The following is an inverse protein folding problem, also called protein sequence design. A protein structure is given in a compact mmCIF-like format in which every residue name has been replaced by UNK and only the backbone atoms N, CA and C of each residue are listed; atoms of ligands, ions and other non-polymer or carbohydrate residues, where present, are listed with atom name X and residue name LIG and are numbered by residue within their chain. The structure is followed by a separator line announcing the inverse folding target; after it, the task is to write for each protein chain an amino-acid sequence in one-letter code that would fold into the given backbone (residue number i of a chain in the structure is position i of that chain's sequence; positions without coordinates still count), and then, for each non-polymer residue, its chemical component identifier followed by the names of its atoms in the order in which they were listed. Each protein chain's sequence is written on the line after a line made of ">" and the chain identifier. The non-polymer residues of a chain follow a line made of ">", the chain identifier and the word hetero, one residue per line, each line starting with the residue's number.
data_IF_620466014229
#
_entry.id   IF_620466014229
#
_cell.length_a   1.000
_cell.length_b   1.000
_cell.length_c   1.000
_cell.angle_alpha   90.00
_cell.angle_beta   90.00
_cell.angle_gamma   90.00
#
_symmetry.space_group_name_H-M   'P 1'
#
loop_
_entity.id
_entity.type
_entity.pdbx_description
1 polymer ?
#
# COMPACT_ATOMS: atom_id res chain seq x y z
N UNK A 1 34.15 11.58 35.69
CA UNK A 1 33.56 12.62 34.61
C UNK A 1 33.43 12.90 33.32
N UNK A 2 32.28 12.86 32.64
CA UNK A 2 30.75 13.55 33.14
C UNK A 2 29.61 13.37 32.24
N UNK A 3 28.89 13.18 33.29
CA UNK A 3 27.54 12.64 32.58
C UNK A 3 26.77 13.65 31.16
N UNK A 4 26.28 13.17 30.69
CA UNK A 4 25.26 13.74 30.03
C UNK A 4 23.97 12.37 29.59
N UNK A 5 22.86 12.42 30.94
CA UNK A 5 21.87 13.36 30.75
C UNK A 5 21.28 13.27 29.57
N UNK A 6 20.09 12.26 28.94
CA UNK A 6 18.82 12.47 29.63
C UNK A 6 18.02 11.27 29.47
N UNK A 7 17.77 9.93 30.48
CA UNK A 7 16.69 9.44 30.27
C UNK A 7 15.52 10.00 30.14
N UNK A 8 14.68 9.73 28.78
CA UNK A 8 13.59 10.24 28.35
C UNK A 8 13.00 10.21 29.68
N UNK A 9 12.42 10.49 30.64
CA UNK A 9 11.15 10.66 31.03
C UNK A 9 9.97 10.25 30.49
N UNK A 10 9.98 8.67 30.77
CA UNK A 10 8.48 8.30 30.33
C UNK A 10 7.26 9.00 30.31
N UNK A 11 7.12 9.57 29.49
CA UNK A 11 5.32 10.19 29.65
C UNK A 11 4.57 9.31 30.29
N UNK A 12 3.67 9.77 30.57
CA UNK A 12 2.63 9.22 31.95
C UNK A 12 1.95 7.63 31.51
N UNK A 13 2.23 6.66 32.33
CA UNK A 13 2.12 5.16 31.49
C UNK A 13 1.03 5.34 30.30
N UNK A 14 1.25 4.95 29.20
CA UNK A 14 0.56 4.28 28.03
C UNK A 14 -0.50 3.68 28.58
N UNK A 15 -1.75 3.88 28.23
CA UNK A 15 -3.12 3.23 28.53
C UNK A 15 -2.96 2.51 27.90
N UNK A 16 -3.19 0.93 27.87
CA UNK A 16 -3.58 0.19 26.74
C UNK A 16 -4.77 0.44 26.10
N UNK A 17 -5.18 0.12 24.90
CA UNK A 17 -6.65 -0.16 24.44
C UNK A 17 -7.57 -0.95 25.01
N UNK A 18 -7.07 -2.20 26.01
CA UNK A 18 -8.21 -2.89 26.74
C UNK A 18 -8.38 -2.02 27.84
N UNK A 19 -7.67 -1.00 28.34
CA UNK A 19 -7.83 -0.13 30.08
C UNK A 19 -8.60 1.11 29.15
N UNK A 20 -8.11 1.57 28.13
CA UNK A 20 -9.24 2.65 27.42
C UNK A 20 -10.14 2.56 26.95
N UNK A 21 -10.48 2.08 26.47
CA UNK A 21 -11.83 1.22 26.02
C UNK A 21 -12.69 0.80 26.94
N UNK A 22 -12.73 0.30 27.85
CA UNK A 22 -13.28 -0.57 28.90
C UNK A 22 -14.07 0.76 29.81
N UNK A 23 -12.84 2.28 29.94
CA UNK A 23 -13.38 2.76 30.87
C UNK A 23 -14.66 4.11 29.92
N UNK A 24 -14.21 4.02 28.45
CA UNK A 24 -14.95 4.72 27.67
C UNK A 24 -16.46 4.09 27.51
N UNK A 25 -16.54 2.41 27.24
CA UNK A 25 -17.54 1.95 27.72
C UNK A 25 -18.56 2.15 29.44
N UNK A 26 -17.85 2.75 29.90
CA UNK A 26 -18.31 3.19 30.88
C UNK A 26 -18.85 4.54 31.30
N UNK A 27 -17.82 5.21 30.36
CA UNK A 27 -18.17 7.20 30.15
C UNK A 27 -19.45 7.74 29.80
N UNK A 28 -20.73 6.97 29.55
CA UNK A 28 -21.78 7.47 28.64
C UNK A 28 -22.98 7.87 29.59
N UNK A 29 -21.82 8.25 31.04
CA UNK A 29 -22.96 8.83 32.11
C UNK A 29 -22.95 10.64 32.35
N UNK A 30 -23.84 11.17 32.95
CA UNK A 30 -23.49 12.60 33.30
C UNK A 30 -22.10 12.72 34.01
N UNK A 31 -21.64 12.05 34.71
CA UNK A 31 -20.16 12.17 35.42
C UNK A 31 -19.44 11.70 35.22
N UNK A 32 -19.37 11.99 33.41
CA UNK A 32 -18.27 10.99 32.59
C UNK A 32 -16.72 11.79 32.69
N UNK A 33 -16.88 13.12 33.24
CA UNK A 33 -15.28 13.84 33.63
C UNK A 33 -14.88 13.75 34.88
N UNK A 34 -15.54 13.12 35.51
CA UNK A 34 -15.01 12.75 37.11
C UNK A 34 -14.27 11.11 36.64
N UNK A 35 -14.74 10.78 36.25
CA UNK A 35 -14.36 9.31 36.11
C UNK A 35 -13.86 8.80 34.63
N UNK A 36 -13.68 9.44 34.32
CA UNK A 36 -12.29 9.46 32.71
C UNK A 36 -11.20 10.69 33.68
N UNK A 37 -11.05 11.61 34.10
CA UNK A 37 -10.32 12.47 34.93
C UNK A 37 -9.28 11.78 36.06
N UNK A 38 -10.28 10.86 36.58
CA UNK A 38 -9.40 10.04 37.92
C UNK A 38 -8.54 8.68 37.39
N UNK A 39 -8.96 8.17 36.08
CA UNK A 39 -7.75 7.90 35.40
C UNK A 39 -6.68 7.99 35.00
N UNK A 40 -6.74 9.58 34.83
CA UNK A 40 -5.03 10.16 33.88
C UNK A 40 -4.12 10.69 35.09
N UNK A 41 -3.44 10.17 35.80
CA UNK A 41 -2.75 10.46 36.72
C UNK A 41 -1.32 10.32 36.09
N UNK A 42 -0.65 11.03 36.10
CA UNK A 42 0.60 11.30 35.43
C UNK A 42 0.88 12.48 34.30
N UNK A 43 0.24 13.00 33.83
CA UNK A 43 0.07 14.00 32.56
C UNK A 43 0.76 15.50 33.70
N UNK A 44 2.47 15.54 33.56
CA UNK A 44 2.82 16.99 34.22
C UNK A 44 2.20 18.15 33.32
N UNK A 45 2.16 19.59 34.17
CA UNK A 45 1.71 20.83 33.43
C UNK A 45 0.35 20.77 32.55
N UNK A 46 0.02 20.08 32.06
CA UNK A 46 -0.55 20.01 30.34
C UNK A 46 -2.57 19.30 31.17
N UNK A 47 -2.65 18.57 31.51
CA UNK A 47 -4.11 18.00 31.89
C UNK A 47 -4.87 17.31 30.30
N UNK A 48 -5.59 17.11 30.90
CA UNK A 48 -6.66 16.41 29.38
C UNK A 48 -7.63 17.67 29.23
N UNK A 49 -7.30 17.72 27.78
CA UNK A 49 -8.59 18.69 27.20
C UNK A 49 -10.06 17.97 27.66
N UNK A 50 -11.24 18.32 27.87
CA UNK A 50 -12.41 18.05 27.63
C UNK A 50 -13.38 19.06 27.23
N UNK A 51 -14.15 18.41 26.09
CA UNK A 51 -15.48 19.48 25.20
C UNK A 51 -16.25 18.79 25.53
N UNK A 52 -17.14 19.27 25.94
CA UNK A 52 -18.73 18.88 26.45
C UNK A 52 -19.59 19.28 25.47
N UNK A 53 -20.52 18.23 25.18
CA UNK A 53 -21.52 18.28 23.96
C UNK A 53 -20.88 18.07 22.40
N UNK A 54 -21.50 18.39 21.36
CA UNK A 54 -20.75 18.00 20.21
C UNK A 54 -19.96 19.20 20.03
N UNK A 55 -19.37 18.70 18.94
CA UNK A 55 -18.12 19.65 18.52
C UNK A 55 -17.75 19.71 16.92
N UNK A 56 -18.18 20.75 16.44
CA UNK A 56 -18.73 21.21 15.29
C UNK A 56 -16.96 21.88 14.73
N UNK A 57 -16.55 21.72 13.66
CA UNK A 57 -15.14 22.81 12.95
C UNK A 57 -14.86 21.79 11.52
N UNK A 58 -13.81 23.10 11.22
CA UNK A 58 -13.53 22.75 9.64
C UNK A 58 -12.46 22.03 9.50
N UNK A 59 -11.78 21.99 10.25
CA UNK A 59 -10.39 21.12 10.70
C UNK A 59 -10.11 20.96 11.90
N UNK A 60 -9.51 20.03 12.58
CA UNK A 60 -8.59 19.60 13.87
C UNK A 60 -7.67 19.18 14.07
N UNK A 61 -6.74 20.09 14.66
CA UNK A 61 -5.68 18.95 15.06
C UNK A 61 -5.72 18.44 16.31
N UNK A 62 -5.51 17.60 16.43
CA UNK A 62 -5.13 16.94 17.93
C UNK A 62 -3.43 17.04 18.12
N UNK A 63 -3.53 18.17 19.35
CA UNK A 63 -2.11 18.63 19.85
C UNK A 63 -1.34 16.79 20.98
N UNK A 64 -0.70 17.36 21.61
CA UNK A 64 0.05 16.00 22.55
C UNK A 64 -0.86 16.48 23.70
N UNK A 65 -1.74 16.96 24.08
CA UNK A 65 -2.74 16.68 25.31
C UNK A 65 -3.48 15.78 24.74
N UNK A 66 -4.25 14.37 25.07
CA UNK A 66 -5.59 14.22 25.08
C UNK A 66 -7.04 15.13 25.31
N UNK A 67 -7.42 14.68 23.81
CA UNK A 67 -8.84 15.12 23.90
C UNK A 67 -9.64 14.66 23.94
N UNK A 68 -10.98 14.68 24.93
CA UNK A 68 -12.20 13.68 25.01
C UNK A 68 -13.30 14.74 24.65
N UNK A 69 -14.16 14.40 24.13
CA UNK A 69 -15.67 15.13 23.18
C UNK A 69 -16.63 14.15 23.79
N UNK A 70 -17.24 14.88 24.84
CA UNK A 70 -18.48 14.11 25.41
C UNK A 70 -19.58 13.92 24.67
N UNK A 71 -19.66 14.50 22.98
CA UNK A 71 -20.82 14.33 21.93
C UNK A 71 -19.96 14.26 20.92
N UNK A 72 -20.25 14.13 19.70
CA UNK A 72 -20.35 13.79 18.46
C UNK A 72 -19.66 14.84 17.84
N UNK A 73 -18.22 14.46 17.12
CA UNK A 73 -17.35 14.86 16.70
C UNK A 73 -17.93 15.23 14.91
N UNK A 74 -18.07 16.65 14.29
CA UNK A 74 -18.09 16.71 12.75
C UNK A 74 -16.92 17.51 12.66
N UNK A 75 -16.70 17.32 11.53
CA UNK A 75 -15.47 17.93 10.85
C UNK A 75 -15.74 18.19 9.51
N UNK A 76 -15.34 18.96 8.51
CA UNK A 76 -15.82 19.52 6.92
C UNK A 76 -14.70 18.77 6.25
N UNK A 77 -13.43 18.76 6.93
CA UNK A 77 -12.38 18.18 6.25
C UNK A 77 -11.48 17.82 7.17
N UNK A 78 -10.17 18.02 7.25
CA UNK A 78 -9.07 16.94 7.84
C UNK A 78 -9.16 17.01 9.80
N UNK A 79 -8.74 15.84 9.53
CA UNK A 79 -8.80 15.51 11.59
C UNK A 79 -7.32 15.01 11.41
N UNK A 80 -6.42 15.56 11.85
CA UNK A 80 -4.70 15.29 12.35
C UNK A 80 -3.93 15.39 13.52
N UNK A 81 -3.33 14.82 13.52
CA UNK A 81 -2.13 15.09 14.72
C UNK A 81 -1.26 16.20 14.78
N UNK A 82 -0.80 16.96 15.78
CA UNK A 82 0.26 17.75 15.58
C UNK A 82 1.40 17.47 15.41
N UNK A 83 2.33 18.45 14.55
CA UNK A 83 3.63 18.82 14.69
C UNK A 83 4.70 18.04 15.72
N UNK A 84 4.51 17.75 16.80
CA UNK A 84 5.34 16.91 17.63
C UNK A 84 4.67 16.04 19.13
N UNK A 85 3.77 15.68 18.06
CA UNK A 85 3.03 14.05 18.71
C UNK A 85 3.00 13.15 18.37
N UNK A 86 4.26 12.56 18.39
CA UNK A 86 4.39 10.88 18.34
C UNK A 86 3.19 10.15 20.12
N UNK A 87 2.15 9.53 19.58
CA UNK A 87 1.12 8.89 20.97
C UNK A 87 0.17 10.29 21.11
N UNK A 88 -0.67 10.89 20.52
CA UNK A 88 -1.64 12.13 20.83
C UNK A 88 -2.70 10.46 21.42
N UNK A 89 -3.78 11.53 22.07
CA UNK A 89 -5.01 10.41 22.25
C UNK A 89 -5.97 11.18 22.12
N UNK A 90 -7.31 10.82 20.86
CA UNK A 90 -9.12 11.01 21.00
C UNK A 90 -9.82 10.12 21.37
N UNK A 91 -10.54 11.22 22.24
CA UNK A 91 -11.57 10.27 22.83
C UNK A 91 -13.04 10.94 22.56
N UNK A 92 -13.91 10.25 21.79
CA UNK A 92 -15.55 10.97 21.28
C UNK A 92 -16.32 9.91 21.73
N UNK A 93 -16.95 10.41 22.13
CA UNK A 93 -18.11 9.18 23.28
C UNK A 93 -19.56 9.40 22.25
N UNK A 94 -19.50 10.07 21.55
CA UNK A 94 -20.55 10.12 20.39
C UNK A 94 -20.19 9.71 18.77
N UNK A 95 -20.40 10.24 17.99
CA UNK A 95 -20.13 9.81 16.67
C UNK A 95 -19.18 10.52 16.05
N UNK A 96 -18.39 10.25 15.37
CA UNK A 96 -16.91 10.70 14.10
C UNK A 96 -17.73 11.30 12.54
N UNK A 97 -17.87 11.73 12.58
CA UNK A 97 -18.27 12.36 11.17
C UNK A 97 -17.39 13.43 10.28
N UNK A 98 -16.33 13.11 9.29
CA UNK A 98 -14.58 13.61 8.91
C UNK A 98 -14.61 13.86 7.68
N UNK A 99 -14.41 14.06 6.94
CA UNK A 99 -13.70 14.27 5.55
C UNK A 99 -12.95 13.38 5.13
N UNK A 100 -11.51 13.57 5.93
CA UNK A 100 -10.10 12.90 5.97
C UNK A 100 -9.61 12.37 7.10
N UNK A 101 -8.96 11.74 7.66
CA UNK A 101 -8.54 11.66 8.84
C UNK A 101 -6.88 10.96 8.29
N UNK A 102 -5.60 11.38 9.00
CA UNK A 102 -4.39 11.52 8.87
C UNK A 102 -3.97 11.06 10.56
N UNK A 103 -4.03 9.65 10.80
CA UNK A 103 -3.53 10.24 12.26
C UNK A 103 -1.96 9.33 12.75
N UNK A 104 -1.51 9.18 13.63
CA UNK A 104 -0.35 8.95 13.67
C UNK A 104 -0.44 8.62 15.32
N UNK A 105 -1.61 8.03 16.00
CA UNK A 105 -2.06 8.19 17.50
C UNK A 105 -3.43 7.55 18.01
N UNK A 106 -3.39 7.36 18.60
CA UNK A 106 -4.76 6.04 19.26
C UNK A 106 -5.44 6.97 19.47
N UNK A 107 -6.85 6.64 18.75
CA UNK A 107 -8.38 6.71 18.40
C UNK A 107 -9.08 6.16 19.23
N UNK A 108 -10.36 6.80 20.09
CA UNK A 108 -11.68 5.98 20.74
C UNK A 108 -12.50 6.73 20.38
N UNK A 109 -13.64 6.10 19.68
CA UNK A 109 -14.48 6.29 19.57
C UNK A 109 -15.88 5.46 19.84
N UNK A 110 -16.99 6.37 20.69
CA UNK A 110 -17.54 5.21 21.29
C UNK A 110 -19.17 4.53 20.34
N UNK A 111 -19.20 5.91 19.54
CA UNK A 111 -20.14 5.82 18.68
C UNK A 111 -19.92 5.79 16.78
N UNK A 112 -20.83 5.76 15.90
CA UNK A 112 -20.55 5.62 14.69
C UNK A 112 -19.26 6.18 14.20
N UNK A 113 -18.96 5.62 13.18
CA UNK A 113 -17.43 6.55 12.35
C UNK A 113 -17.94 6.66 10.75
N UNK A 114 -18.20 7.74 10.34
CA UNK A 114 -18.64 7.96 8.86
C UNK A 114 -16.96 9.16 8.56
N UNK A 115 -16.25 8.27 7.23
CA UNK A 115 -15.09 8.93 6.81
C UNK A 115 -15.82 9.31 5.47
N UNK A 116 -15.47 10.60 4.81
CA UNK A 116 -16.17 10.61 3.49
C UNK A 116 -14.63 10.21 2.30
N UNK A 117 -13.54 10.49 2.80
CA UNK A 117 -12.71 10.51 1.82
C UNK A 117 -11.53 9.15 2.57
N UNK A 118 -10.29 9.89 2.67
CA UNK A 118 -9.62 8.95 3.43
C UNK A 118 -9.34 8.78 5.16
N UNK A 119 -9.25 7.47 5.11
CA UNK A 119 -8.00 7.14 6.51
C UNK A 119 -7.02 7.15 6.25
N UNK A 120 -5.83 7.92 7.15
CA UNK A 120 -4.33 6.91 6.85
C UNK A 120 -4.10 7.00 8.12
N UNK A 121 -3.96 6.07 8.68
CA UNK A 121 -3.05 5.47 9.63
C UNK A 121 -1.72 4.92 9.58
N UNK A 122 -0.59 5.38 10.32
CA UNK A 122 0.44 5.10 10.54
C UNK A 122 1.47 5.13 11.18
N UNK A 123 1.76 3.75 12.15
CA UNK A 123 2.23 3.94 14.01
C UNK A 123 3.29 3.01 13.85
N UNK A 124 4.24 3.26 14.41
CA UNK A 124 5.80 2.24 15.31
C UNK A 124 4.83 1.02 15.80
N UNK A 125 3.69 0.66 15.75
CA UNK A 125 3.27 -0.93 15.52
C UNK A 125 2.16 -1.03 16.71
N UNK A 126 1.90 0.02 17.80
CA UNK A 126 1.37 -0.47 19.06
C UNK A 126 -0.13 0.79 19.28
N UNK A 127 -0.19 1.58 18.16
CA UNK A 127 -1.57 2.39 18.23
C UNK A 127 -3.02 1.84 17.88
N UNK A 128 -3.76 2.06 18.14
CA UNK A 128 -4.85 1.91 17.83
C UNK A 128 -6.00 2.66 17.33
N UNK A 129 -6.63 2.33 16.59
CA UNK A 129 -8.22 3.23 16.22
C UNK A 129 -9.06 2.33 16.67
N UNK A 130 -10.00 2.80 17.44
CA UNK A 130 -11.08 1.92 18.12
C UNK A 130 -12.45 2.84 17.86
N UNK A 131 -13.58 1.77 17.10
CA UNK A 131 -14.57 2.39 17.13
C UNK A 131 -15.56 1.65 17.54
N UNK A 132 -16.95 1.97 18.35
CA UNK A 132 -17.81 1.03 19.10
C UNK A 132 -19.11 1.10 17.98
N UNK A 133 -19.52 1.82 17.49
CA UNK A 133 -20.28 1.61 16.56
C UNK A 133 -20.18 1.04 15.15
N UNK A 134 -20.65 1.30 14.31
CA UNK A 134 -20.07 0.65 12.63
C UNK A 134 -19.53 1.70 12.06
N UNK A 135 -18.32 1.00 10.99
CA UNK A 135 -17.51 1.97 10.18
C UNK A 135 -17.91 1.75 9.16
N UNK A 136 -18.24 3.23 8.53
CA UNK A 136 -18.25 3.40 6.95
C UNK A 136 -17.11 4.50 6.54
N UNK A 137 -15.96 3.90 5.37
CA UNK A 137 -15.14 4.33 4.90
C UNK A 137 -15.01 4.15 3.09
N UNK A 138 -14.60 5.25 2.31
CA UNK A 138 -13.92 4.90 1.28
C UNK A 138 -13.37 4.48 0.99
N UNK A 139 -12.24 4.46 1.44
CA UNK A 139 -11.00 4.37 1.46
C UNK A 139 -10.18 4.62 2.78
N UNK A 140 -9.07 2.97 3.63
CA UNK A 140 -8.86 3.17 4.39
C UNK A 140 -7.29 2.38 4.22
N UNK A 141 -6.23 2.90 4.58
CA UNK A 141 -4.96 3.54 4.28
C UNK A 141 -4.50 2.86 5.71
N UNK A 142 -4.06 1.77 6.42
CA UNK A 142 -3.21 1.40 7.19
C UNK A 142 -1.91 0.82 6.93
N UNK A 143 -1.17 1.55 7.21
CA UNK A 143 0.70 1.19 7.50
C UNK A 143 0.47 0.76 9.06
N UNK A 144 0.84 -0.46 10.08
CA UNK A 144 1.33 -0.90 10.92
C UNK A 144 0.06 -0.31 12.07
N UNK A 145 -0.95 0.36 12.34
CA UNK A 145 -1.76 0.43 12.81
C UNK A 145 -3.25 0.12 13.09
N UNK A 146 -3.86 -0.65 14.08
CA UNK A 146 -4.65 -1.56 14.60
C UNK A 146 -6.32 -1.06 14.97
N UNK A 147 -6.95 -0.99 13.83
CA UNK A 147 -8.10 -0.65 13.44
C UNK A 147 -9.08 -1.26 13.64
N UNK A 148 -10.09 -1.34 14.80
CA UNK A 148 -10.82 -2.12 15.63
C UNK A 148 -12.02 -1.73 15.59
N UNK A 149 -12.96 -2.35 15.28
CA UNK A 149 -14.40 -1.85 14.80
C UNK A 149 -15.39 -3.30 15.43
N UNK A 150 -16.28 -2.03 16.50
CA UNK A 150 -17.27 -3.33 16.69
C UNK A 150 -18.81 -3.14 16.54
N UNK A 151 -18.69 -2.75 15.26
CA UNK A 151 -20.27 -2.67 14.84
C UNK A 151 -20.05 -2.60 13.33
N UNK A 152 -21.17 -2.84 12.42
CA UNK A 152 -20.95 -2.75 10.76
C UNK A 152 -20.09 -2.48 10.26
N UNK A 153 -19.31 -3.30 9.28
CA UNK A 153 -18.20 -2.27 8.45
C UNK A 153 -18.70 -2.26 7.02
N UNK A 154 -19.22 -1.08 6.72
CA UNK A 154 -19.26 -0.36 5.32
C UNK A 154 -17.80 0.34 4.57
N UNK A 155 -17.10 -0.59 4.09
CA UNK A 155 -15.44 -0.19 3.72
C UNK A 155 -15.75 -0.68 2.37
N UNK A 156 -15.24 0.64 1.59
CA UNK A 156 -15.35 -0.12 -0.03
C UNK A 156 -13.70 -0.45 0.02
N UNK A 157 -12.69 -0.01 0.39
CA UNK A 157 -11.56 -0.43 0.24
C UNK A 157 -10.12 -0.28 1.11
N UNK A 158 -9.47 -1.42 2.04
CA UNK A 158 -8.50 -1.65 2.94
C UNK A 158 -7.32 -1.63 2.18
N UNK A 159 -6.28 -0.91 2.49
CA UNK A 159 -4.99 -0.90 2.18
C UNK A 159 -4.70 -1.25 3.38
N UNK A 160 -3.33 -2.35 4.07
CA UNK A 160 -3.36 -2.52 4.96
C UNK A 160 -3.99 -4.18 5.48
N UNK A 161 -3.74 -4.82 6.58
CA UNK A 161 -3.74 -6.17 6.58
C UNK A 161 -4.07 -6.11 8.99
N UNK A 162 -4.62 -5.17 9.31
CA UNK A 162 -4.88 -5.01 10.75
C UNK A 162 -6.63 -4.59 11.35
N UNK A 163 -6.98 -5.17 10.21
CA UNK A 163 -8.49 -4.65 10.74
C UNK A 163 -8.88 -6.17 11.24
N UNK A 164 -9.40 -5.43 12.56
CA UNK A 164 -10.70 -6.29 13.48
C UNK A 164 -12.09 -6.32 13.50
N UNK A 165 -13.14 -6.28 12.77
CA UNK A 165 -14.31 -6.10 12.72
C UNK A 165 -14.88 -7.31 12.41
N UNK A 166 -16.65 -7.08 12.67
CA UNK A 166 -17.58 -8.25 12.31
C UNK A 166 -17.87 -8.06 10.92
N UNK A 167 -17.18 -8.30 10.22
CA UNK A 167 -17.52 -8.05 8.55
C UNK A 167 -15.95 -7.82 8.08
N UNK A 168 -16.17 -7.57 6.74
CA UNK A 168 -14.72 -7.48 5.91
C UNK A 168 -15.30 -6.18 5.18
N UNK A 169 -13.92 -5.38 4.62
CA UNK A 169 -14.16 -4.19 3.67
C UNK A 169 -14.44 -4.96 1.95
N UNK A 170 -14.54 -4.15 1.34
CA UNK A 170 -15.42 -4.70 -0.13
C UNK A 170 -13.76 -5.59 -1.00
N UNK A 171 -13.05 -4.62 -0.37
CA UNK A 171 -11.60 -5.06 -1.27
C UNK A 171 -10.77 -4.89 0.01
N UNK A 172 -9.50 -5.61 0.17
CA UNK A 172 -8.36 -5.79 0.88
C UNK A 172 -7.04 -5.37 -0.21
N UNK A 173 -6.27 -5.00 -0.49
CA UNK A 173 -5.23 -4.51 -1.28
C UNK A 173 -4.16 -4.38 -0.65
N UNK A 174 -3.15 -4.83 -1.08
CA UNK A 174 -1.46 -4.65 -0.60
C UNK A 174 -0.97 -2.65 -0.90
N UNK A 175 -0.14 -2.03 -0.14
CA UNK A 175 0.12 -1.01 -0.60
C UNK A 175 0.35 -0.62 -2.27
N UNK A 176 -0.33 0.21 -2.99
CA UNK A 176 -0.46 0.63 -4.19
C UNK A 176 -0.16 1.65 -4.56
N UNK A 177 0.96 2.63 -5.66
CA UNK A 177 0.37 3.50 -6.08
C UNK A 177 -0.91 4.11 -6.88
N UNK A 178 -1.82 3.57 -6.96
CA UNK A 178 -2.30 3.86 -7.23
C UNK A 178 -3.79 4.85 -6.34
N UNK A 179 -3.41 4.44 -5.07
CA UNK A 179 -4.00 5.29 -4.18
C UNK A 179 -3.30 6.70 -3.32
N UNK A 180 -3.42 7.77 -4.29
CA UNK A 180 -2.43 9.12 -3.85
C UNK A 180 -1.81 9.37 -4.74
N UNK A 181 -2.03 9.46 -5.55
CA UNK A 181 -0.98 10.02 -6.76
C UNK A 181 0.39 11.07 -6.51
N UNK A 182 1.33 10.88 -5.86
CA UNK A 182 2.07 11.98 -5.69
C UNK A 182 2.19 12.53 -4.08
N UNK A 183 1.41 12.05 -3.33
CA UNK A 183 1.39 11.51 -2.12
C UNK A 183 2.86 10.81 -1.53
N UNK A 184 3.71 10.02 -2.37
CA UNK A 184 4.75 9.42 -2.25
C UNK A 184 5.54 9.93 -2.56
N UNK A 185 6.94 10.44 -2.21
CA UNK A 185 8.38 10.84 -2.32
C UNK A 185 8.70 9.76 -2.75
N UNK A 186 9.62 10.22 -4.33
CA UNK A 186 10.84 9.52 -4.79
C UNK A 186 11.48 9.99 -3.74
N UNK A 187 12.24 9.71 -2.93
CA UNK A 187 13.67 9.69 -1.92
C UNK A 187 14.58 9.93 -3.30
N UNK A 188 14.92 11.52 -2.80
CA UNK A 188 15.62 11.99 -4.14
C UNK A 188 15.90 11.71 -5.47
N UNK A 189 16.08 13.15 -6.24
CA UNK A 189 15.93 13.67 -7.69
C UNK A 189 17.23 13.67 -8.01
N UNK A 190 18.20 12.78 -7.28
CA UNK A 190 19.18 12.16 -8.27
C UNK A 190 19.56 11.10 -8.53
N UNK A 191 19.76 10.73 -10.10
CA UNK A 191 19.32 9.70 -10.78
C UNK A 191 20.12 8.54 -10.65
N UNK A 192 19.16 7.82 -9.64
CA UNK A 192 19.39 6.78 -9.39
C UNK A 192 19.13 5.88 -10.45
N UNK A 193 20.43 4.77 -11.10
CA UNK A 193 19.98 3.90 -12.40
C UNK A 193 18.83 2.84 -11.96
N UNK A 194 18.45 3.22 -11.06
CA UNK A 194 17.17 1.85 -10.21
C UNK A 194 16.19 1.72 -10.38
N UNK A 195 15.08 2.79 -10.99
CA UNK A 195 13.81 3.08 -11.45
C UNK A 195 13.32 1.80 -10.42
N UNK A 196 13.12 1.56 -9.56
CA UNK A 196 12.00 0.62 -8.86
C UNK A 196 11.89 2.05 -7.95
N UNK A 197 10.93 2.43 -7.66
CA UNK A 197 10.03 3.28 -6.82
C UNK A 197 9.51 2.63 -5.98
N UNK A 198 11.02 2.63 -4.73
CA UNK A 198 10.23 2.49 -3.17
C UNK A 198 9.23 3.92 -2.71
N UNK A 199 8.29 3.73 -2.78
CA UNK A 199 6.80 4.61 -2.67
C UNK A 199 7.21 4.65 -1.03
N UNK A 200 7.70 5.60 -0.44
CA UNK A 200 7.60 5.92 1.05
C UNK A 200 6.58 6.85 0.81
N UNK A 201 5.27 6.99 2.15
CA UNK A 201 4.27 7.88 1.81
C UNK A 201 4.85 8.75 2.39
N UNK A 202 4.74 10.06 1.79
CA UNK A 202 5.57 11.14 2.72
C UNK A 202 3.90 11.55 3.20
N UNK A 203 4.34 11.51 4.92
CA UNK A 203 2.97 12.00 5.35
C UNK A 203 2.54 13.27 5.39
N UNK A 204 3.55 14.32 5.52
CA UNK A 204 3.87 15.92 5.06
C UNK A 204 3.00 16.24 3.86
N UNK A 205 3.56 15.56 2.77
CA UNK A 205 2.94 16.08 1.69
C UNK A 205 1.56 14.96 1.24
N UNK A 206 1.41 14.61 1.84
CA UNK A 206 -0.42 13.96 1.73
C UNK A 206 -1.26 14.94 2.62
N UNK A 207 -0.47 15.23 4.50
CA UNK A 207 -0.89 16.44 4.99
C UNK A 207 -1.40 17.84 4.20
N UNK A 208 -0.20 17.97 3.42
CA UNK A 208 -0.10 19.63 2.52
C UNK A 208 -1.39 18.93 1.13
N UNK A 209 -1.62 18.00 1.01
CA UNK A 209 -2.65 17.89 -0.10
C UNK A 209 -4.27 17.48 0.22
N UNK A 210 -4.10 16.83 1.22
CA UNK A 210 -5.89 17.03 2.13
C UNK A 210 -5.71 18.60 2.34
N UNK A 211 -5.12 19.37 3.02
CA UNK A 211 -5.25 20.10 3.28
C UNK A 211 -5.44 21.86 2.19
N UNK A 212 -4.72 21.56 0.87
CA UNK A 212 -5.55 21.82 0.07
C UNK A 212 -6.45 21.71 -0.69
N UNK A 213 -7.49 20.38 -0.09
CA UNK A 213 -8.68 19.51 -0.62
C UNK A 213 -8.41 19.22 -1.74
N UNK A 214 -7.12 18.60 -1.96
CA UNK A 214 -6.77 18.26 -3.51
C UNK A 214 -8.01 16.48 -3.08
N UNK A 215 -8.48 16.25 -4.09
CA UNK A 215 -8.88 15.19 -4.01
C UNK A 215 -8.62 13.85 -3.70
N UNK A 216 -8.71 12.99 -2.32
CA UNK A 216 -7.82 11.77 -1.74
C UNK A 216 -8.18 10.77 -3.15
N UNK A 217 -9.08 10.95 -3.59
CA UNK A 217 -9.16 10.42 -4.89
C UNK A 217 -9.29 11.33 -6.87
N UNK A 218 -8.43 11.77 -6.72
CA UNK A 218 -8.34 12.63 -8.18
C UNK A 218 -8.97 11.79 -9.52
N UNK A 219 -9.51 10.44 -9.35
CA UNK A 219 -8.99 9.56 -10.68
C UNK A 219 -10.54 9.58 -11.09
N UNK A 220 -10.51 9.21 -12.76
CA UNK A 220 -11.64 8.84 -13.54
C UNK A 220 -11.59 7.45 -13.19
N UNK A 221 -10.16 6.84 -12.65
CA UNK A 221 -9.97 5.53 -12.48
C UNK A 221 -11.29 5.08 -11.22
N UNK A 222 -12.07 6.38 -10.54
CA UNK A 222 -13.22 5.61 -10.32
C UNK A 222 -14.47 6.21 -10.41
N UNK A 223 -14.53 6.83 -11.28
CA UNK A 223 -15.66 7.45 -11.89
C UNK A 223 -16.11 6.23 -12.73
N UNK A 224 -17.46 6.76 -13.75
CA UNK A 224 -17.67 5.66 -14.95
C UNK A 224 -17.03 4.86 -15.48
N UNK A 225 -16.89 3.41 -15.95
CA UNK A 225 -15.90 2.97 -17.15
C UNK A 225 -15.84 3.86 -18.26
N UNK A 226 -16.79 4.21 -18.65
CA UNK A 226 -17.53 4.83 -20.02
C UNK A 226 -16.87 5.88 -20.13
N UNK A 227 -16.86 6.49 -18.69
CA UNK A 227 -15.99 8.42 -18.84
C UNK A 227 -14.86 8.34 -19.04
N UNK A 228 -13.73 7.38 -18.43
CA UNK A 228 -12.48 7.07 -18.70
C UNK A 228 -11.80 6.27 -19.71
N UNK A 229 -13.12 5.73 -20.29
CA UNK A 229 -13.10 5.11 -21.85
C UNK A 229 -12.90 6.56 -22.51
N UNK A 230 -14.03 6.75 -22.88
CA UNK A 230 -14.08 7.96 -23.43
C UNK A 230 -13.25 9.27 -23.32
N UNK A 231 -12.87 9.53 -21.75
CA UNK A 231 -11.12 10.38 -22.12
C UNK A 231 -9.98 10.10 -23.14
N UNK A 232 -9.67 8.61 -22.39
CA UNK A 232 -8.52 7.79 -23.12
C UNK A 232 -9.07 7.89 -24.44
N UNK A 233 -9.87 7.90 -25.56
CA UNK A 233 -10.59 8.02 -26.91
C UNK A 233 -10.05 8.87 -27.22
N UNK A 234 -10.78 10.22 -26.53
CA UNK A 234 -9.97 11.57 -26.93
C UNK A 234 -9.02 11.74 -26.67
N UNK A 235 -7.59 11.47 -25.70
CA UNK A 235 -6.92 11.47 -25.80
C UNK A 235 -5.69 10.90 -27.09
N UNK A 236 -6.00 9.93 -27.02
CA UNK A 236 -5.30 8.80 -28.69
C UNK A 236 -5.71 9.67 -29.62
N UNK A 237 -7.10 10.00 -29.73
CA UNK A 237 -7.34 10.98 -31.53
C UNK A 237 -7.24 12.10 -31.32
N UNK A 238 -6.25 13.10 -30.25
CA UNK A 238 -5.41 13.85 -30.21
C UNK A 238 -4.36 13.43 -30.20
N UNK A 239 -3.53 12.54 -30.75
CA UNK A 239 -2.44 12.29 -30.48
C UNK A 239 -1.58 12.78 -29.89
N UNK A 240 -1.88 12.52 -28.36
CA UNK A 240 -1.14 13.20 -27.27
C UNK A 240 0.17 11.99 -26.30
N UNK A 241 0.58 12.65 -26.33
CA UNK A 241 2.02 11.50 -25.78
C UNK A 241 1.64 10.95 -24.50
N UNK A 242 1.74 9.59 -25.20
CA UNK A 242 1.70 8.49 -23.95
C UNK A 242 0.31 8.24 -23.39
N UNK A 243 -0.75 8.57 -24.17
CA UNK A 243 -1.95 7.75 -23.73
C UNK A 243 -2.24 6.90 -22.86
N UNK A 244 -2.51 7.13 -21.36
CA UNK A 244 -2.97 6.02 -20.93
C UNK A 244 -4.47 5.82 -20.19
N UNK A 245 -4.90 4.81 -19.71
CA UNK A 245 -6.35 4.40 -19.53
C UNK A 245 -6.30 3.39 -18.05
N UNK A 246 -6.75 3.99 -17.01
CA UNK A 246 -6.83 3.14 -15.59
C UNK A 246 -8.43 2.94 -15.67
N UNK A 247 -8.48 2.01 -14.73
CA UNK A 247 -9.74 0.91 -15.02
C UNK A 247 -9.53 -0.20 -13.51
N UNK A 248 -8.35 0.40 -12.41
CA UNK A 248 -8.39 -0.34 -11.33
C UNK A 248 -9.47 -0.03 -10.80
N UNK A 249 -9.80 -1.33 -9.74
CA UNK A 249 -11.23 -1.50 -8.03
C UNK A 249 -12.62 -0.93 -9.41
N UNK A 250 -12.62 -1.53 -10.60
CA UNK A 250 -14.17 -1.04 -11.05
C UNK A 250 -14.96 -2.32 -10.70
N UNK A 251 -14.58 -3.36 -10.37
CA UNK A 251 -15.35 -4.77 -10.15
C UNK A 251 -15.74 -4.85 -11.64
N UNK A 252 -14.73 -5.04 -12.50
CA UNK A 252 -15.01 -5.55 -13.92
C UNK A 252 -14.49 -6.83 -13.64
N UNK A 253 -15.45 -7.91 -14.05
CA UNK A 253 -15.44 -9.24 -14.45
C UNK A 253 -14.71 -9.41 -15.88
N UNK A 254 -15.02 -8.80 -16.90
CA UNK A 254 -14.37 -8.42 -18.49
C UNK A 254 -13.73 -7.75 -18.65
N UNK A 255 -12.91 -6.90 -19.81
CA UNK A 255 -11.88 -6.13 -19.42
C UNK A 255 -13.52 -5.36 -21.02
N UNK A 256 -13.73 -4.28 -20.66
CA UNK A 256 -14.58 -3.67 -21.88
C UNK A 256 -14.51 -3.55 -23.35
N UNK A 257 -15.24 -4.14 -23.55
CA UNK A 257 -14.72 -3.94 -25.24
C UNK A 257 -14.51 -3.01 -26.24
N UNK A 258 -14.78 -1.95 -25.74
CA UNK A 258 -14.33 -0.33 -26.20
C UNK A 258 -12.66 -0.41 -25.41
N UNK A 259 -12.31 -0.77 -24.49
CA UNK A 259 -10.90 -0.44 -24.50
C UNK A 259 -9.72 -1.19 -25.43
N UNK A 260 -10.12 -2.02 -26.64
CA UNK A 260 -9.93 -3.08 -27.34
C UNK A 260 -9.59 -1.81 -29.20
N UNK A 261 -10.37 -1.24 -28.70
CA UNK A 261 -10.66 0.11 -29.83
C UNK A 261 -9.07 0.77 -29.63
N UNK A 262 -8.73 1.60 -28.60
CA UNK A 262 -7.62 2.32 -28.09
C UNK A 262 -6.55 1.73 -28.66
N UNK A 263 -6.24 1.67 -30.63
CA UNK A 263 -5.32 0.64 -30.60
C UNK A 263 -4.45 2.14 -30.30
N UNK A 264 -3.47 3.05 -29.96
CA UNK A 264 -2.82 3.97 -29.68
C UNK A 264 -2.44 4.16 -28.08
N UNK A 265 -3.65 3.86 -27.42
CA UNK A 265 -2.99 3.14 -25.57
C UNK A 265 -1.61 3.18 -25.45
N UNK A 266 -1.08 4.00 -24.79
CA UNK A 266 0.32 3.38 -24.21
C UNK A 266 0.74 2.89 -22.65
N UNK A 267 -0.41 2.61 -21.99
CA UNK A 267 -0.12 2.51 -21.01
C UNK A 267 -1.72 2.04 -20.32
N UNK A 268 -1.92 0.80 -19.33
CA UNK A 268 -3.35 0.42 -19.20
C UNK A 268 -3.11 -0.27 -17.66
N UNK A 269 -3.95 -0.04 -16.84
CA UNK A 269 -4.36 -0.43 -15.43
C UNK A 269 -5.16 -1.04 -15.08
N UNK A 270 -5.36 -2.20 -15.01
CA UNK A 270 -6.58 -3.23 -14.83
C UNK A 270 -6.87 -3.73 -12.88
N UNK A 271 -5.62 -2.69 -12.56
CA UNK A 271 -5.43 -3.45 -10.97
C UNK A 271 -6.76 -4.02 -10.26
N UNK A 272 -7.08 -4.77 -9.27
CA UNK A 272 -8.00 -5.23 -8.34
C UNK A 272 -9.35 -5.51 -9.22
N UNK A 273 -9.00 -5.83 -10.11
CA UNK A 273 -10.37 -6.28 -10.33
C UNK A 273 -10.81 -7.53 -10.39
N UNK A 274 -11.78 -8.20 -10.34
CA UNK A 274 -12.83 -9.48 -10.54
C UNK A 274 -12.41 -10.08 -12.18
N UNK A 275 -11.58 -10.12 -12.36
CA UNK A 275 -11.10 -10.37 -14.19
C UNK A 275 -10.34 -11.99 -13.88
N UNK A 276 -11.13 -12.71 -14.33
CA UNK A 276 -10.50 -13.86 -14.33
C UNK A 276 -9.31 -14.20 -15.27
N UNK A 277 -10.11 -13.75 -16.46
CA UNK A 277 -10.16 -14.65 -17.46
C UNK A 277 -9.30 -13.00 -18.33
N UNK A 278 -7.94 -12.79 -18.92
CA UNK A 278 -7.74 -11.55 -19.64
C UNK A 278 -7.95 -11.84 -21.25
N UNK A 279 -9.04 -11.29 -21.82
CA UNK A 279 -9.27 -11.22 -23.28
C UNK A 279 -7.85 -11.38 -24.69
N UNK A 280 -7.67 -12.81 -25.11
CA UNK A 280 -6.93 -12.26 -26.58
C UNK A 280 -6.94 -10.82 -26.91
N UNK A 281 -7.86 -10.36 -27.13
CA UNK A 281 -7.84 -8.91 -27.57
C UNK A 281 -6.70 -8.00 -26.90
N UNK A 282 -6.43 -8.32 -25.71
CA UNK A 282 -5.18 -7.59 -25.36
C UNK A 282 -4.08 -7.05 -26.57
N UNK A 283 -4.29 -8.24 -27.29
CA UNK A 283 -3.22 -7.80 -28.07
C UNK A 283 -3.86 -7.18 -29.57
N UNK A 284 -4.49 -6.52 -29.10
CA UNK A 284 -5.32 -5.18 -30.35
C UNK A 284 -4.09 -4.09 -29.82
N UNK A 285 -4.24 -3.57 -28.52
CA UNK A 285 -3.80 -2.57 -27.68
C UNK A 285 -2.10 -2.55 -28.54
N UNK A 286 -1.56 -2.41 -29.91
CA UNK A 286 -0.30 -2.63 -30.01
C UNK A 286 0.77 -1.50 -29.97
N UNK A 287 0.19 -0.11 -29.33
CA UNK A 287 0.83 0.74 -28.62
C UNK A 287 0.92 0.82 -27.27
N UNK A 288 0.92 -0.44 -27.13
CA UNK A 288 0.94 -0.77 -25.37
C UNK A 288 2.17 -1.15 -25.03
N UNK A 289 2.96 -0.07 -23.88
CA UNK A 289 4.17 0.19 -23.74
C UNK A 289 3.79 -0.52 -21.78
N UNK A 290 3.43 0.12 -21.66
CA UNK A 290 3.19 -0.44 -19.86
C UNK A 290 1.49 -1.17 -19.48
N UNK A 291 1.89 -2.04 -18.91
CA UNK A 291 0.33 -3.09 -18.58
C UNK A 291 0.46 -3.23 -17.20
N UNK A 292 -0.33 -3.38 -15.90
CA UNK A 292 -0.34 -3.09 -14.51
C UNK A 292 -1.85 -4.24 -15.05
N UNK A 293 -1.65 -5.60 -14.30
CA UNK A 293 -2.48 -6.51 -14.16
C UNK A 293 -2.54 -7.03 -12.58
N UNK A 294 -2.38 -6.01 -12.01
CA UNK A 294 -2.13 -6.48 -10.46
C UNK A 294 -3.61 -6.97 -9.61
N UNK A 295 -2.89 -7.85 -8.42
CA UNK A 295 -4.39 -8.00 -8.03
C UNK A 295 -5.38 -8.58 -8.27
N UNK A 296 -5.32 -9.36 -9.56
CA UNK A 296 -6.27 -10.25 -10.14
C UNK A 296 -6.08 -11.21 -9.87
N UNK A 297 -7.41 -12.39 -9.88
CA UNK A 297 -7.74 -13.65 -9.90
C UNK A 297 -7.09 -14.45 -11.31
N UNK A 298 -6.40 -14.25 -11.96
CA UNK A 298 -6.11 -14.95 -13.49
C UNK A 298 -5.87 -15.60 -13.16
N UNK A 299 -6.06 -16.59 -13.69
CA UNK A 299 -5.32 -18.34 -13.71
C UNK A 299 -4.34 -18.80 -14.82
N UNK A 300 -4.20 -17.50 -16.04
CA UNK A 300 -4.13 -17.70 -17.09
C UNK A 300 -3.50 -16.36 -18.02
N UNK A 301 -2.19 -16.70 -18.79
CA UNK A 301 -2.06 -15.01 -19.65
C UNK A 301 -2.58 -15.29 -20.90
N UNK A 302 -3.35 -15.26 -22.13
CA UNK A 302 -3.07 -15.40 -23.22
C UNK A 302 -1.94 -15.22 -24.10
N UNK A 303 -1.53 -15.74 -25.09
CA UNK A 303 -0.72 -16.00 -25.68
C UNK A 303 -0.72 -14.57 -26.26
N UNK A 304 -1.34 -13.84 -27.01
CA UNK A 304 -1.74 -12.58 -27.58
C UNK A 304 -0.94 -11.14 -26.83
N UNK A 305 -1.50 -11.70 -25.38
CA UNK A 305 -0.64 -10.28 -24.62
C UNK A 305 1.00 -11.11 -24.86
N UNK A 306 1.74 -11.86 -25.14
CA UNK A 306 2.78 -12.04 -25.29
C UNK A 306 3.68 -12.04 -27.01
N UNK A 307 2.75 -11.47 -27.73
CA UNK A 307 2.98 -10.77 -28.87
C UNK A 307 3.17 -9.29 -28.95
N UNK A 308 2.31 -8.56 -28.18
CA UNK A 308 2.62 -7.51 -27.77
C UNK A 308 3.56 -6.48 -28.19
N UNK A 309 3.98 -5.75 -29.39
CA UNK A 309 5.67 -5.31 -29.56
C UNK A 309 6.34 -4.35 -29.18
N UNK A 310 5.35 -3.39 -28.19
CA UNK A 310 6.46 -2.41 -27.78
C UNK A 310 5.90 -2.69 -26.62
N UNK A 311 5.74 -3.31 -25.58
CA UNK A 311 5.22 -3.35 -24.41
C UNK A 311 6.74 -3.39 -23.58
N UNK A 312 6.70 -2.65 -22.62
CA UNK A 312 8.31 -2.43 -21.83
C UNK A 312 8.38 -2.69 -20.51
N UNK A 313 6.88 -2.56 -20.05
CA UNK A 313 6.76 -2.90 -18.22
C UNK A 313 5.29 -3.84 -18.28
N UNK A 314 5.37 -4.77 -17.31
CA UNK A 314 4.65 -5.66 -17.27
C UNK A 314 4.47 -6.09 -16.17
N UNK A 315 3.57 -5.71 -15.24
CA UNK A 315 2.80 -5.87 -13.57
C UNK A 315 2.38 -6.98 -13.12
N UNK A 316 2.33 -8.03 -12.65
CA UNK A 316 1.55 -9.23 -12.42
C UNK A 316 1.41 -9.63 -10.63
N UNK A 317 1.96 -8.96 -9.91
CA UNK A 317 2.15 -8.81 -8.67
C UNK A 317 0.60 -8.55 -8.45
N UNK A 318 0.32 -9.84 -6.71
CA UNK A 318 -0.38 -10.32 -6.55
C UNK A 318 -1.91 -11.13 -7.19
N UNK A 319 -1.16 -11.44 -8.43
CA UNK A 319 -2.13 -12.25 -8.75
C UNK A 319 -1.66 -14.03 -8.28
N UNK A 320 -2.69 -14.27 -7.23
CA UNK A 320 -2.41 -15.18 -6.04
C UNK A 320 -2.99 -16.67 -7.39
N UNK A 321 -3.75 -16.44 -8.12
CA UNK A 321 -4.50 -17.61 -9.33
C UNK A 321 -3.51 -18.10 -10.38
N UNK A 322 -2.33 -17.02 -10.51
CA UNK A 322 -1.34 -17.40 -11.75
C UNK A 322 -0.37 -17.94 -11.37
N UNK A 323 -0.13 -19.39 -11.98
CA UNK A 323 0.46 -20.55 -11.44
C UNK A 323 2.15 -20.57 -12.34
N UNK A 324 1.87 -20.59 -13.65
CA UNK A 324 2.67 -20.30 -14.64
C UNK A 324 2.30 -19.47 -15.51
N UNK A 325 3.44 -19.13 -16.31
CA UNK A 325 3.53 -18.42 -17.20
C UNK A 325 3.46 -19.00 -18.93
N UNK A 326 2.97 -18.42 -19.80
CA UNK A 326 2.93 -19.40 -21.39
C UNK A 326 4.44 -19.31 -21.81
N UNK A 327 4.36 -20.52 -22.46
CA UNK A 327 5.37 -20.62 -23.44
C UNK A 327 6.14 -19.97 -24.22
N UNK A 328 4.81 -18.94 -24.96
CA UNK A 328 4.90 -17.80 -25.69
C UNK A 328 5.46 -16.61 -25.11
N UNK A 329 5.99 -16.75 -23.77
CA UNK A 329 5.76 -15.09 -22.83
C UNK A 329 7.74 -14.77 -23.07
N UNK A 330 8.33 -15.48 -24.07
CA UNK A 330 9.58 -15.04 -24.76
C UNK A 330 9.16 -14.50 -26.21
N UNK A 331 8.69 -14.50 -26.41
CA UNK A 331 8.34 -13.16 -27.56
C UNK A 331 7.64 -12.07 -27.21
N UNK A 332 7.78 -12.04 -26.01
CA UNK A 332 7.61 -10.17 -25.45
C UNK A 332 9.25 -9.33 -26.20
N UNK A 333 9.82 -9.50 -27.16
CA UNK A 333 10.89 -8.71 -27.69
C UNK A 333 10.82 -7.56 -27.13
N UNK A 334 10.02 -6.83 -26.41
CA UNK A 334 10.10 -5.29 -26.31
C UNK A 334 10.32 -5.21 -24.68
N UNK A 335 9.79 -6.30 -23.67
CA UNK A 335 9.77 -6.57 -21.87
C UNK A 335 11.13 -5.48 -21.98
N UNK A 336 11.44 -4.55 -20.74
CA UNK A 336 12.32 -4.84 -20.07
C UNK A 336 12.54 -4.62 -18.79
N UNK A 337 11.32 -4.57 -18.71
CA UNK A 337 10.85 -4.50 -16.90
C UNK A 337 9.24 -5.87 -16.39
N UNK A 338 9.45 -6.38 -15.57
CA UNK A 338 8.91 -7.67 -14.62
C UNK A 338 8.46 -7.56 -13.45
N UNK A 339 7.24 -7.54 -13.06
CA UNK A 339 6.50 -7.84 -11.86
C UNK A 339 6.35 -8.67 -11.46
N UNK A 340 6.71 -9.90 -10.51
CA UNK A 340 6.08 -10.97 -10.53
C UNK A 340 6.25 -11.44 -9.00
N UNK A 341 4.87 -12.43 -8.50
CA UNK A 341 5.23 -12.97 -6.98
C UNK A 341 5.54 -14.58 -7.41
N UNK A 342 6.37 -14.81 -6.09
CA UNK A 342 7.18 -15.78 -6.07
C UNK A 342 5.84 -17.42 -5.38
N UNK A 343 4.71 -16.74 -4.62
CA UNK A 343 3.98 -17.35 -4.25
C UNK A 343 3.19 -18.24 -4.89
N UNK A 344 2.83 -17.69 -6.24
CA UNK A 344 1.93 -18.60 -6.58
C UNK A 344 2.61 -19.31 -7.53
N UNK A 345 4.21 -19.47 -8.16
CA UNK A 345 4.62 -19.86 -9.04
C UNK A 345 4.94 -21.30 -8.42
N UNK A 346 4.60 -22.13 -9.69
CA UNK A 346 4.94 -23.71 -10.02
C UNK A 346 6.39 -23.93 -9.23
N UNK A 347 7.62 -23.11 -9.99
CA UNK A 347 8.77 -22.83 -9.53
C UNK A 347 9.46 -21.85 -10.25
N UNK A 348 11.02 -21.77 -10.80
CA UNK A 348 11.25 -20.63 -11.50
C UNK A 348 10.74 -20.28 -13.19
N UNK A 349 10.31 -20.06 -13.65
CA UNK A 349 9.64 -20.10 -14.82
C UNK A 349 10.62 -19.98 -15.99
N UNK A 350 11.34 -20.70 -16.32
CA UNK A 350 12.24 -20.99 -17.20
C UNK A 350 12.21 -20.31 -18.74
N UNK A 351 10.65 -19.47 -18.95
CA UNK A 351 10.82 -19.02 -20.04
C UNK A 351 11.59 -17.12 -20.06
N UNK A 352 11.05 -17.22 -18.72
CA UNK A 352 11.99 -15.86 -18.41
C UNK A 352 13.78 -15.16 -19.02
N UNK A 353 14.20 -17.06 -19.17
CA UNK A 353 15.52 -16.98 -19.72
C UNK A 353 15.59 -16.66 -20.44
N UNK A 354 14.91 -16.86 -22.16
CA UNK A 354 14.58 -16.57 -23.14
C UNK A 354 14.12 -15.06 -23.28
N UNK A 355 14.18 -14.12 -22.42
CA UNK A 355 13.52 -13.06 -22.93
C UNK A 355 14.78 -11.85 -23.20
N UNK A 356 14.44 -11.63 -24.29
CA UNK A 356 15.58 -10.63 -25.06
C UNK A 356 16.16 -9.46 -24.60
N UNK A 357 14.90 -8.78 -23.75
CA UNK A 357 15.48 -7.33 -23.36
C UNK A 357 15.69 -7.33 -22.03
N UNK A 358 14.67 -7.97 -21.49
CA UNK A 358 14.21 -7.94 -19.94
C UNK A 358 15.76 -8.00 -19.43
N UNK A 359 15.69 -6.52 -18.29
CA UNK A 359 16.90 -5.63 -17.66
C UNK A 359 16.10 -5.63 -16.08
N UNK A 360 15.13 -5.98 -15.91
CA UNK A 360 14.69 -5.29 -14.39
C UNK A 360 13.24 -6.89 -14.41
N UNK A 361 14.04 -7.85 -13.00
CA UNK A 361 13.39 -8.76 -12.53
C UNK A 361 12.93 -8.43 -11.64
N UNK A 362 11.94 -8.38 -11.03
CA UNK A 362 11.21 -8.30 -9.47
C UNK A 362 10.50 -9.18 -8.58
N UNK A 363 10.76 -9.88 -7.39
CA UNK A 363 9.52 -10.78 -7.30
C UNK A 363 9.48 -9.91 -5.49
N UNK A 364 7.88 -9.92 -6.03
CA UNK A 364 7.43 -8.87 -4.76
C UNK A 364 7.17 -9.93 -3.48
N UNK A 365 6.25 -11.22 -3.75
CA UNK A 365 6.03 -11.78 -2.23
C UNK A 365 6.95 -13.28 -3.03
N UNK A 366 7.65 -12.95 -1.39
CA UNK A 366 8.42 -14.74 -1.28
C UNK A 366 8.35 -15.29 -0.19
N UNK A 367 7.24 -15.83 0.37
CA UNK A 367 6.73 -16.69 1.72
C UNK A 367 7.24 -17.93 1.33
N UNK A 368 7.63 -18.70 2.41
CA UNK A 368 7.77 -20.34 2.31
C UNK A 368 8.35 -20.84 1.28
N UNK A 369 9.09 -20.40 -0.03
CA UNK A 369 9.80 -20.80 -0.48
C UNK A 369 10.68 -22.05 -0.60
N UNK A 370 10.46 -23.14 -0.62
CA UNK A 370 11.45 -24.60 -0.41
C UNK A 370 12.50 -24.14 -0.91
N UNK A 371 14.14 -24.36 -0.35
CA UNK A 371 15.47 -24.59 -0.64
C UNK A 371 15.82 -24.70 -2.30
N UNK A 372 14.51 -25.77 -2.38
CA UNK A 372 15.30 -26.28 -4.49
C UNK A 372 14.44 -25.22 -5.57
N UNK A 373 13.59 -24.33 -4.74
CA UNK A 373 13.00 -23.33 -5.94
C UNK A 373 13.82 -21.82 -5.90
N UNK A 374 14.26 -21.73 -4.82
CA UNK A 374 15.09 -20.61 -4.46
C UNK A 374 16.51 -20.78 -5.15
N UNK A 375 17.05 -22.24 -5.23
CA UNK A 375 18.17 -22.58 -5.71
C UNK A 375 18.13 -22.57 -7.51
N UNK A 376 16.39 -22.91 -8.13
CA UNK A 376 16.29 -23.05 -9.56
C UNK A 376 16.24 -21.45 -9.86
N UNK A 377 15.45 -20.26 -8.94
CA UNK A 377 15.67 -19.04 -8.87
C UNK A 377 16.91 -18.28 -9.35
N UNK A 378 17.89 -18.60 -8.37
CA UNK A 378 19.22 -18.03 -8.40
C UNK A 378 19.74 -18.64 -9.94
N UNK A 379 19.81 -19.93 -10.11
CA UNK A 379 20.88 -20.30 -11.49
C UNK A 379 19.51 -19.92 -12.44
N UNK A 380 18.35 -19.46 -12.81
CA UNK A 380 17.52 -19.01 -13.54
C UNK A 380 17.96 -17.54 -13.95
N UNK A 381 18.24 -16.98 -12.77
CA UNK A 381 18.90 -15.29 -12.87
C UNK A 381 20.21 -15.28 -13.68
N UNK A 382 20.81 -16.11 -12.85
CA UNK A 382 21.81 -15.97 -13.74
C UNK A 382 21.97 -16.98 -15.32
N UNK A 383 21.13 -17.44 -15.56
CA UNK A 383 21.09 -17.61 -17.02
C UNK A 383 20.71 -16.33 -18.33
N UNK A 384 19.78 -15.63 -17.33
CA UNK A 384 19.45 -14.26 -17.96
C UNK A 384 20.46 -13.11 -18.81
N UNK A 385 21.11 -13.25 -19.84
CA UNK A 385 21.80 -12.69 -19.99
C UNK A 385 22.04 -10.67 -20.09
N UNK A 386 21.04 -10.35 -20.32
CA UNK A 386 20.21 -8.46 -20.13
C UNK A 386 20.07 -8.16 -18.68
N UNK A 387 19.97 -9.46 -17.64
CA UNK A 387 19.31 -9.12 -16.22
C UNK A 387 20.57 -8.01 -15.72
N UNK A 388 19.88 -7.06 -14.93
CA UNK A 388 20.80 -6.18 -14.10
C UNK A 388 20.51 -6.02 -12.73
N UNK A 389 19.00 -5.91 -12.85
CA UNK A 389 18.48 -5.61 -11.61
C UNK A 389 17.06 -6.76 -10.68
N UNK A 390 17.15 -7.53 -10.01
CA UNK A 390 16.77 -8.55 -9.58
C UNK A 390 16.50 -8.07 -7.74
N UNK A 391 15.65 -8.69 -7.18
CA UNK A 391 15.73 -8.81 -5.81
C UNK A 391 14.23 -9.24 -5.35
N UNK A 392 13.83 -9.38 -4.30
CA UNK A 392 13.07 -9.90 -3.59
C UNK A 392 12.40 -8.60 -2.38
N UNK A 393 11.29 -8.41 -2.10
CA UNK A 393 10.55 -6.95 -1.53
C UNK A 393 10.34 -7.48 -0.16
N UNK A 394 9.31 -8.82 -0.51
CA UNK A 394 8.31 -8.70 0.86
C UNK A 394 8.36 -10.53 1.39
N UNK A 395 8.74 -10.77 2.55
CA UNK A 395 8.87 -12.34 2.45
C UNK A 395 9.37 -12.81 3.51
N UNK A 396 9.76 -14.05 3.89
CA UNK A 396 10.39 -14.75 4.62
C UNK A 396 11.77 -15.83 4.18
N UNK A 397 13.05 -15.34 3.78
CA UNK A 397 13.59 -16.36 3.20
C UNK A 397 14.53 -17.01 4.72
N UNK A 398 14.50 -17.86 4.77
CA UNK A 398 15.12 -18.93 6.06
C UNK A 398 16.74 -19.32 5.38
N UNK A 399 17.12 -19.96 4.11
CA UNK A 399 18.30 -19.85 3.63
C UNK A 399 18.18 -19.81 1.99
N UNK A 400 19.40 -19.29 1.73
CA UNK A 400 19.85 -18.84 0.55
C UNK A 400 20.16 -20.09 -0.15
N UNK A 401 20.35 -20.74 -1.68
CA UNK A 401 21.22 -21.73 -1.88
C UNK A 401 22.56 -21.30 -1.51
N UNK A 402 23.68 -22.41 -1.52
CA UNK A 402 24.69 -22.90 -1.58
C UNK A 402 25.92 -21.44 -2.16
N UNK A 403 25.60 -21.79 -3.40
CA UNK A 403 25.57 -21.20 -4.72
C UNK A 403 24.95 -19.81 -5.03
N UNK A 404 25.96 -18.82 -4.76
CA UNK A 404 25.39 -17.47 -5.31
C UNK A 404 26.38 -16.88 -6.47
N UNK A 405 26.85 -17.64 -7.29
CA UNK A 405 27.65 -17.19 -8.40
C UNK A 405 26.89 -16.80 -9.23
N UNK A 406 25.87 -17.01 -9.59
CA UNK A 406 25.05 -17.43 -10.71
C UNK A 406 24.61 -15.19 -10.50
N UNK A 407 24.47 -14.41 -9.46
CA UNK A 407 24.31 -12.97 -8.81
C UNK A 407 25.33 -12.06 -9.26
N UNK A 408 26.30 -12.32 -9.63
CA UNK A 408 27.72 -11.87 -9.50
C UNK A 408 27.38 -11.00 -10.53
N UNK A 409 26.65 -10.69 -11.88
CA UNK A 409 26.66 -9.77 -12.92
C UNK A 409 25.76 -8.97 -12.47
N UNK A 410 24.65 -8.91 -11.25
CA UNK A 410 23.54 -7.90 -10.82
C UNK A 410 24.74 -7.00 -10.56
N UNK A 411 23.72 -5.63 -11.31
CA UNK A 411 24.17 -4.33 -11.05
C UNK A 411 23.22 -4.13 -9.59
N UNK A 412 22.29 -4.27 -9.56
CA UNK A 412 21.48 -4.70 -8.03
C UNK A 412 20.74 -5.38 -7.70
N UNK A 413 20.92 -5.72 -6.52
CA UNK A 413 19.89 -6.63 -5.95
C UNK A 413 19.49 -6.32 -4.37
N UNK A 414 18.05 -5.93 -4.61
CA UNK A 414 17.12 -5.76 -3.55
C UNK A 414 16.43 -6.63 -2.78
N UNK A 415 16.64 -6.42 -1.13
CA UNK A 415 16.15 -7.17 -0.21
C UNK A 415 15.35 -6.74 0.56
N UNK A 416 13.94 -6.56 0.56
CA UNK A 416 13.10 -6.16 1.86
C UNK A 416 13.27 -6.56 3.05
N UNK A 417 12.82 -5.71 4.17
CA UNK A 417 13.24 -5.82 5.51
C UNK A 417 12.17 -6.61 6.17
N UNK A 418 11.01 -7.37 5.94
CA UNK A 418 10.38 -8.29 6.52
C UNK A 418 11.09 -9.19 7.82
N UNK A 419 11.71 -10.23 7.16
CA UNK A 419 12.54 -11.07 8.18
C UNK A 419 13.27 -11.91 6.72
N UNK A 420 14.59 -11.17 6.67
CA UNK A 420 15.67 -11.61 6.14
C UNK A 420 16.99 -12.09 7.32
N UNK A 421 17.35 -12.99 6.93
CA UNK A 421 19.01 -13.62 8.30
C UNK A 421 19.97 -12.28 8.29
N UNK A 422 20.41 -11.72 8.63
CA UNK A 422 22.21 -10.91 8.65
C UNK A 422 22.97 -11.72 7.88
N UNK A 423 23.07 -13.42 8.32
CA UNK A 423 23.60 -14.19 7.80
C UNK A 423 23.87 -14.42 6.75
N UNK A 424 22.76 -14.08 5.53
CA UNK A 424 22.14 -14.37 4.27
C UNK A 424 22.58 -13.32 3.48
N UNK A 425 22.58 -12.07 4.43
CA UNK A 425 22.86 -10.96 3.91
C UNK A 425 24.13 -10.84 3.48
N UNK A 426 25.18 -11.18 4.51
CA UNK A 426 26.57 -10.73 4.25
C UNK A 426 27.00 -12.07 3.24
N UNK A 427 26.35 -13.22 3.19
CA UNK A 427 26.93 -14.13 1.80
C UNK A 427 26.22 -13.48 0.55
N UNK A 428 24.80 -12.65 0.39
CA UNK A 428 25.01 -12.03 -0.73
C UNK A 428 25.53 -10.84 -1.09
N UNK A 429 26.29 -10.31 -0.28
CA UNK A 429 27.28 -9.04 -0.23
C UNK A 429 28.70 -9.70 -0.81
N UNK A 430 29.03 -10.98 -0.15
CA UNK A 430 30.21 -11.77 -0.99
C UNK A 430 29.82 -11.88 -2.31
N UNK A 431 28.65 -12.20 -2.57
CA UNK A 431 28.40 -12.85 -3.93
C UNK A 431 27.96 -11.97 -5.11
N UNK A 432 27.69 -10.85 -4.83
CA UNK A 432 27.32 -9.46 -5.90
C UNK A 432 28.46 -8.60 -5.47
N UNK A 433 28.70 -7.87 -6.75
CA UNK A 433 29.60 -6.87 -6.58
C UNK A 433 29.85 -5.73 -5.69
N UNK A 434 30.61 -4.89 -5.15
CA UNK A 434 30.66 -4.01 -3.68
C UNK A 434 29.18 -3.12 -4.06
N UNK A 435 28.30 -2.82 -3.06
CA UNK A 435 27.92 -1.70 -3.13
C UNK A 435 26.19 -2.57 -3.97
N UNK A 436 26.32 -3.73 -4.32
CA UNK A 436 25.05 -3.93 -5.40
C UNK A 436 23.73 -4.31 -4.51
N UNK A 437 23.86 -4.77 -3.06
CA UNK A 437 23.14 -4.78 -2.25
C UNK A 437 22.39 -3.95 -1.74
N UNK A 438 21.42 -3.91 -1.76
CA UNK A 438 20.61 -3.24 -0.88
C UNK A 438 19.53 -4.23 -0.01
N UNK A 439 19.70 -3.60 1.04
CA UNK A 439 18.86 -4.07 2.26
C UNK A 439 17.91 -3.05 3.28
N UNK A 440 16.62 -2.97 2.82
CA UNK A 440 16.14 -2.48 2.85
C UNK A 440 14.67 -2.22 2.17
N UNK A 441 13.95 -1.16 2.70
CA UNK A 441 12.93 -0.79 1.55
C UNK A 441 14.29 0.33 0.36
#
# INVERSE_FOLDING_TARGET
>A
MAAKQGAVTSWGREVSEREAWSKVETATTPEWRQKLSSWWKGVTDGGVLFHEGDLEADTLVVGPRPLVVSGSLRLKGLLEDGHAADHTLLVVLGDLEVENVVTLSAMFIAGDVRIRGLLFGDSLGDDVFWVGGGLKARVLVEEHHHLHVKGALDVDVLVGSKLTAPGKPRQTLAPHEALLPGAWTDEDEDEDEDGVFDSTLDGRALRAMLRAGKPVLADTRLGPVEKAIAAAKEKVAKGEKAPRLGLSLKKLKVIPEEVFSLTGLEGLTLDSNPIEVISPRIGELRALRSLSLESLPVGALPVELCRLPVLKKLSLRYCDKLTRLPDEFSELESLEELYLDAKGLDGFPEVLTRLPKLKKLWWWRFFKTPPEKLRALVEGLGRMPKLTHSGFFQGEVPELPADLTPLARLKQFKVGLDKFPATEAQRLEAALPPGRLHVGY
#
